data_IF_802577491251
#
_entry.id   IF_802577491251
#
_cell.length_a   1.000
_cell.length_b   1.000
_cell.length_c   1.000
_cell.angle_alpha   90.00
_cell.angle_beta   90.00
_cell.angle_gamma   90.00
#
_symmetry.space_group_name_H-M   'P 1'
#
loop_
_entity.id
_entity.type
_entity.pdbx_description
1 polymer ?
#
# COMPACT_ATOMS: atom_id res chain seq x y z
N UNK A 1 11.07 -37.26 -15.28
CA UNK A 1 9.83 -37.00 -16.64
C UNK A 1 9.88 -35.76 -16.57
N UNK A 2 8.87 -34.75 -15.77
CA UNK A 2 9.18 -33.26 -15.78
C UNK A 2 10.25 -32.13 -16.53
N UNK A 3 11.26 -32.76 -15.79
CA UNK A 3 12.47 -32.00 -16.42
C UNK A 3 12.82 -32.18 -17.75
N UNK A 4 12.76 -33.30 -18.26
CA UNK A 4 13.05 -33.56 -19.90
C UNK A 4 11.97 -32.78 -20.57
N UNK A 5 10.95 -32.72 -20.62
CA UNK A 5 9.35 -32.58 -20.88
C UNK A 5 9.73 -30.78 -21.33
N UNK A 6 10.31 -30.31 -20.12
CA UNK A 6 10.56 -28.74 -19.67
C UNK A 6 11.73 -28.44 -20.87
N UNK A 7 12.75 -29.23 -20.44
CA UNK A 7 13.77 -28.98 -21.50
C UNK A 7 13.79 -29.19 -23.23
N UNK A 8 12.74 -29.95 -23.33
CA UNK A 8 12.14 -30.23 -24.82
C UNK A 8 11.51 -29.14 -25.42
N UNK A 9 10.48 -28.34 -24.35
CA UNK A 9 10.00 -27.16 -24.56
C UNK A 9 10.29 -25.62 -24.83
N UNK A 10 11.80 -25.98 -23.61
CA UNK A 10 12.71 -24.77 -24.32
C UNK A 10 13.35 -25.06 -25.24
N UNK A 11 14.20 -26.20 -25.80
CA UNK A 11 14.62 -26.33 -27.18
C UNK A 11 13.88 -25.53 -28.17
N UNK A 12 12.43 -26.58 -28.60
CA UNK A 12 11.56 -25.66 -28.88
C UNK A 12 11.18 -24.49 -29.67
N UNK A 13 11.49 -23.95 -28.31
CA UNK A 13 10.70 -21.97 -28.41
C UNK A 13 11.99 -21.35 -28.96
N UNK A 14 13.30 -22.00 -28.50
CA UNK A 14 14.40 -21.37 -29.03
C UNK A 14 14.54 -21.53 -30.46
N UNK A 15 14.05 -22.81 -31.08
CA UNK A 15 14.54 -23.16 -32.30
C UNK A 15 13.15 -21.83 -33.02
N UNK A 16 12.22 -22.01 -32.81
CA UNK A 16 11.08 -21.01 -33.33
C UNK A 16 11.37 -19.59 -33.08
N UNK A 17 12.06 -19.32 -31.97
CA UNK A 17 12.84 -17.96 -32.40
C UNK A 17 13.73 -17.80 -33.25
N UNK A 18 14.13 -18.67 -33.77
CA UNK A 18 15.78 -18.34 -34.66
C UNK A 18 14.98 -18.57 -36.05
N UNK A 19 13.79 -19.38 -36.23
CA UNK A 19 13.10 -19.27 -37.49
C UNK A 19 12.41 -17.95 -37.58
N UNK A 20 12.12 -17.30 -36.72
CA UNK A 20 11.00 -15.93 -36.61
C UNK A 20 12.07 -14.92 -37.43
N UNK A 21 13.27 -14.98 -36.66
CA UNK A 21 14.33 -13.92 -36.70
C UNK A 21 15.33 -14.14 -38.43
N UNK A 22 15.18 -14.99 -38.64
CA UNK A 22 15.09 -15.52 -40.16
C UNK A 22 14.18 -14.83 -41.47
N UNK A 23 12.66 -15.13 -40.73
CA UNK A 23 11.95 -14.51 -41.78
C UNK A 23 11.89 -12.90 -41.42
N UNK A 24 12.20 -12.10 -40.51
CA UNK A 24 12.03 -11.18 -39.98
C UNK A 24 13.17 -10.40 -41.22
N UNK A 25 14.15 -10.92 -41.82
CA UNK A 25 14.93 -11.16 -41.95
C UNK A 25 16.50 -10.67 -41.37
N UNK A 26 16.02 -10.36 -40.03
CA UNK A 26 17.26 -10.12 -38.69
C UNK A 26 18.54 -11.27 -39.23
N UNK A 27 18.51 -12.70 -39.58
CA UNK A 27 19.41 -13.59 -39.98
C UNK A 27 19.64 -14.44 -40.99
N UNK A 28 20.92 -14.29 -41.51
CA UNK A 28 20.77 -14.89 -42.89
C UNK A 28 20.46 -16.42 -42.73
N UNK A 29 20.31 -17.27 -43.78
CA UNK A 29 20.29 -18.69 -43.98
C UNK A 29 21.40 -19.24 -43.77
N UNK A 30 22.46 -19.18 -43.76
CA UNK A 30 23.51 -19.57 -43.36
C UNK A 30 23.76 -19.69 -41.39
N UNK A 31 23.45 -18.60 -41.34
CA UNK A 31 23.58 -17.75 -39.86
C UNK A 31 22.10 -19.01 -39.37
N UNK A 32 21.09 -18.65 -39.90
CA UNK A 32 19.91 -19.93 -39.57
C UNK A 32 20.72 -21.23 -39.34
N UNK A 33 21.50 -21.97 -40.23
CA UNK A 33 21.69 -23.27 -39.98
C UNK A 33 22.67 -23.40 -38.86
N UNK A 34 23.74 -22.70 -39.36
CA UNK A 34 24.57 -22.68 -38.03
C UNK A 34 24.06 -22.74 -36.72
N UNK A 35 23.57 -22.05 -36.44
CA UNK A 35 22.29 -21.55 -35.01
C UNK A 35 21.48 -22.78 -34.47
N UNK A 36 20.94 -23.53 -35.20
CA UNK A 36 19.91 -24.41 -35.39
C UNK A 36 20.85 -26.23 -34.96
N UNK A 37 22.40 -26.18 -36.09
CA UNK A 37 23.31 -26.94 -35.48
C UNK A 37 23.70 -26.63 -34.49
N UNK A 38 24.22 -25.64 -33.39
CA UNK A 38 24.69 -25.63 -32.35
C UNK A 38 23.22 -25.98 -31.20
N UNK A 39 22.48 -25.31 -31.70
CA UNK A 39 20.94 -25.86 -30.59
C UNK A 39 21.09 -26.99 -30.52
N UNK A 40 20.75 -28.53 -31.52
CA UNK A 40 20.86 -29.66 -32.04
C UNK A 40 22.39 -30.06 -30.65
N UNK A 41 23.62 -29.76 -30.98
CA UNK A 41 24.75 -30.32 -30.53
C UNK A 41 24.05 -29.85 -28.67
N UNK A 42 23.93 -29.15 -28.93
CA UNK A 42 23.87 -28.16 -26.95
C UNK A 42 22.41 -28.88 -26.55
N UNK A 43 21.65 -29.01 -27.06
CA UNK A 43 20.57 -29.94 -26.65
C UNK A 43 21.00 -31.94 -26.43
N UNK A 44 22.32 -32.06 -27.24
CA UNK A 44 22.30 -33.66 -26.86
C UNK A 44 23.03 -33.66 -25.63
N UNK A 45 24.19 -32.68 -25.14
CA UNK A 45 25.32 -32.57 -24.05
C UNK A 45 24.18 -32.27 -22.81
N UNK A 46 22.79 -31.50 -23.25
CA UNK A 46 22.41 -31.28 -22.01
C UNK A 46 21.10 -32.29 -21.31
N UNK A 47 21.07 -33.25 -22.55
CA UNK A 47 20.09 -34.62 -22.46
C UNK A 47 21.08 -35.52 -21.59
N UNK A 48 21.94 -35.82 -21.99
CA UNK A 48 22.69 -36.77 -21.51
C UNK A 48 23.08 -36.42 -20.17
N UNK A 49 23.37 -35.18 -19.65
CA UNK A 49 23.62 -34.49 -18.81
C UNK A 49 22.40 -34.83 -17.34
N UNK A 50 21.04 -34.23 -18.07
CA UNK A 50 19.60 -34.93 -17.51
C UNK A 50 19.44 -36.09 -17.49
N UNK A 51 20.01 -36.86 -18.01
CA UNK A 51 19.90 -38.51 -18.15
C UNK A 51 20.55 -38.83 -16.97
N UNK A 52 22.02 -38.36 -16.79
CA UNK A 52 23.29 -38.80 -15.64
C UNK A 52 22.62 -38.43 -14.69
N UNK A 53 21.87 -36.88 -13.99
CA UNK A 53 21.04 -36.51 -12.93
C UNK A 53 20.07 -37.20 -12.67
N UNK A 54 19.18 -37.97 -13.57
CA UNK A 54 17.75 -38.79 -13.46
C UNK A 54 18.32 -40.01 -12.85
N UNK A 55 19.40 -40.96 -13.15
CA UNK A 55 20.13 -42.09 -12.78
C UNK A 55 20.95 -42.22 -11.26
N UNK A 56 21.49 -41.13 -10.88
CA UNK A 56 22.17 -40.12 -9.65
C UNK A 56 20.80 -40.26 -8.22
N UNK A 57 19.86 -39.89 -8.70
CA UNK A 57 18.42 -39.59 -8.41
C UNK A 57 17.90 -41.30 -8.12
N UNK A 58 18.02 -41.92 -9.14
CA UNK A 58 17.31 -43.07 -8.41
C UNK A 58 18.07 -44.33 -7.95
N UNK A 59 19.40 -43.65 -8.14
CA UNK A 59 20.42 -44.35 -7.02
C UNK A 59 20.35 -44.42 -5.60
N UNK A 60 19.92 -42.21 -4.96
CA UNK A 60 19.97 -42.30 -4.13
C UNK A 60 18.22 -42.86 -3.17
N UNK A 61 17.37 -42.45 -4.15
CA UNK A 61 15.84 -43.12 -3.78
C UNK A 61 16.24 -44.97 -3.31
N UNK A 62 16.90 -45.51 -4.17
CA UNK A 62 17.15 -46.97 -3.77
C UNK A 62 17.51 -47.30 -2.97
N UNK A 63 19.26 -46.36 -2.16
CA UNK A 63 20.01 -46.66 -1.44
C UNK A 63 19.35 -46.14 0.24
N UNK A 64 18.08 -45.63 0.20
CA UNK A 64 17.34 -44.55 1.03
C UNK A 64 16.45 -46.02 0.65
N UNK A 65 15.43 -46.54 0.11
CA UNK A 65 14.83 -47.16 0.48
C UNK A 65 15.58 -48.17 1.06
N UNK A 66 16.46 -49.39 0.65
CA UNK A 66 16.91 -50.17 1.46
C UNK A 66 17.06 -50.19 2.92
N UNK A 67 17.92 -48.76 3.06
CA UNK A 67 18.05 -48.19 4.53
C UNK A 67 16.43 -48.25 5.36
N UNK A 68 15.87 -47.67 4.72
CA UNK A 68 14.41 -47.82 5.38
C UNK A 68 13.78 -49.49 5.36
N UNK A 69 14.11 -50.29 4.75
CA UNK A 69 13.40 -51.62 5.07
C UNK A 69 14.80 -52.18 6.19
N UNK A 70 15.73 -51.84 6.44
CA UNK A 70 16.80 -52.55 7.36
C UNK A 70 16.27 -52.13 8.84
N UNK A 71 16.17 -50.44 8.66
CA UNK A 71 15.67 -50.42 9.63
C UNK A 71 14.21 -50.53 10.29
N UNK A 72 13.44 -51.10 9.09
CA UNK A 72 12.14 -51.72 9.51
C UNK A 72 12.16 -52.69 10.03
N UNK A 73 13.26 -53.69 9.28
CA UNK A 73 13.72 -55.22 10.08
C UNK A 73 14.30 -55.18 11.43
N UNK A 74 14.98 -53.96 11.04
CA UNK A 74 15.66 -53.88 12.87
C UNK A 74 13.91 -53.31 14.28
N UNK A 75 13.12 -52.46 13.62
CA UNK A 75 12.03 -52.35 14.21
C UNK A 75 11.75 -53.51 14.88
N UNK A 76 10.91 -54.36 13.65
CA UNK A 76 10.47 -55.74 13.44
C UNK A 76 10.73 -56.91 15.00
N UNK A 77 12.00 -56.74 15.07
CA UNK A 77 12.78 -57.28 15.87
C UNK A 77 12.74 -56.78 17.25
N UNK A 78 12.50 -55.50 17.15
CA UNK A 78 12.33 -55.43 19.08
C UNK A 78 10.99 -55.79 20.00
N UNK A 79 11.66 -55.79 20.98
CA UNK A 79 10.77 -56.27 22.12
C UNK A 79 9.49 -54.95 22.20
N UNK A 80 8.07 -55.62 22.21
CA UNK A 80 7.06 -55.05 22.32
C UNK A 80 6.77 -53.96 23.18
N UNK A 81 7.36 -54.22 24.03
CA UNK A 81 7.21 -52.99 25.48
C UNK A 81 8.60 -51.95 25.25
N UNK A 82 9.26 -52.39 24.10
CA UNK A 82 10.20 -51.00 23.98
C UNK A 82 9.61 -50.32 22.56
N UNK A 83 8.68 -51.37 21.86
CA UNK A 83 7.65 -50.78 20.71
C UNK A 83 6.73 -49.46 21.44
N UNK A 84 6.30 -50.35 21.99
CA UNK A 84 5.46 -49.01 22.84
C UNK A 84 5.44 -48.03 23.29
N UNK A 85 6.85 -48.22 24.48
CA UNK A 85 7.21 -47.34 24.71
C UNK A 85 8.09 -45.98 23.93
N UNK A 86 8.20 -46.16 23.15
CA UNK A 86 8.48 -45.12 21.69
C UNK A 86 7.04 -44.84 21.03
N UNK A 87 6.33 -45.49 20.70
CA UNK A 87 5.24 -45.33 20.31
C UNK A 87 4.69 -43.85 21.19
N UNK A 88 4.38 -44.49 22.64
CA UNK A 88 3.77 -43.43 23.60
C UNK A 88 4.83 -42.40 23.57
N UNK A 89 6.11 -42.23 23.53
CA UNK A 89 6.98 -41.03 23.57
C UNK A 89 6.69 -39.99 22.50
N UNK A 90 6.20 -40.87 21.10
CA UNK A 90 5.95 -40.10 19.44
C UNK A 90 5.01 -39.35 19.94
N UNK A 91 3.86 -39.90 20.33
CA UNK A 91 2.40 -39.48 20.52
C UNK A 91 2.40 -38.33 21.81
N UNK A 92 3.39 -38.16 22.56
CA UNK A 92 3.29 -37.06 23.56
C UNK A 92 4.20 -36.09 23.14
N UNK A 93 5.32 -36.27 22.06
CA UNK A 93 5.79 -35.40 21.27
C UNK A 93 4.96 -34.43 20.55
N UNK A 94 3.78 -35.40 19.70
CA UNK A 94 2.70 -35.12 18.62
C UNK A 94 1.89 -34.34 19.46
N UNK A 95 1.19 -34.52 20.73
CA UNK A 95 0.44 -34.07 21.19
C UNK A 95 0.80 -32.69 21.85
N UNK A 96 2.22 -32.41 22.43
CA UNK A 96 2.86 -31.33 22.61
C UNK A 96 3.17 -30.02 21.59
N UNK A 97 3.68 -30.72 20.05
CA UNK A 97 3.86 -30.09 19.08
C UNK A 97 2.49 -29.58 18.38
N UNK A 98 1.35 -30.25 18.14
CA UNK A 98 -0.06 -29.64 18.18
C UNK A 98 -0.51 -29.07 19.12
N UNK A 99 0.06 -28.79 20.23
CA UNK A 99 -0.92 -27.71 21.47
C UNK A 99 0.09 -26.56 21.28
N UNK A 100 1.49 -26.72 20.80
CA UNK A 100 2.10 -25.30 20.57
C UNK A 100 2.20 -25.02 19.49
N UNK A 101 2.27 -25.52 18.53
CA UNK A 101 1.01 -24.98 17.14
C UNK A 101 0.32 -23.87 17.27
N UNK A 102 -1.18 -25.13 17.59
CA UNK A 102 -2.49 -24.23 18.16
C UNK A 102 -2.46 -22.78 19.11
N UNK A 103 -1.55 -22.99 20.09
CA UNK A 103 -1.07 -21.32 20.52
C UNK A 103 -0.39 -20.61 19.56
N UNK A 104 0.23 -21.04 19.03
CA UNK A 104 1.03 -19.86 18.07
C UNK A 104 0.04 -19.31 17.18
N UNK A 105 -0.81 -19.91 16.64
CA UNK A 105 -2.02 -19.77 15.84
C UNK A 105 -2.63 -18.29 16.27
N UNK A 106 -3.32 -19.13 17.39
CA UNK A 106 -3.95 -18.05 18.35
C UNK A 106 -3.31 -16.80 18.72
N UNK A 107 -2.09 -16.86 19.28
CA UNK A 107 -1.12 -15.42 19.14
C UNK A 107 -0.82 -14.50 18.12
N UNK A 108 -1.02 -15.53 16.51
CA UNK A 108 -1.09 -14.84 15.24
C UNK A 108 -2.05 -14.05 15.37
N UNK A 109 -3.83 -15.24 15.78
CA UNK A 109 -4.40 -14.21 15.32
C UNK A 109 -5.20 -13.09 16.57
N UNK A 110 -4.40 -13.47 17.45
CA UNK A 110 -4.72 -12.02 18.57
C UNK A 110 -4.02 -11.06 18.21
N UNK A 111 -2.79 -10.99 17.64
CA UNK A 111 -1.82 -9.97 17.24
C UNK A 111 -2.33 -9.10 15.66
N UNK A 112 -2.57 -10.07 15.07
CA UNK A 112 -3.22 -9.71 13.87
C UNK A 112 -4.93 -8.86 14.37
N UNK A 113 -5.64 -9.14 15.15
CA UNK A 113 -6.97 -8.46 15.61
C UNK A 113 -6.72 -7.22 16.26
N UNK A 114 -5.16 -6.89 17.27
CA UNK A 114 -4.67 -5.79 17.85
C UNK A 114 -4.19 -4.69 16.38
N UNK A 115 -3.63 -5.12 15.70
CA UNK A 115 -3.37 -4.38 14.02
C UNK A 115 -4.50 -3.87 13.58
N UNK A 116 -5.05 -4.99 13.50
CA UNK A 116 -6.67 -4.49 12.73
C UNK A 116 -7.07 -3.29 13.73
N UNK A 117 -7.61 -2.94 14.54
CA UNK A 117 -7.88 -1.95 15.47
C UNK A 117 -7.19 -1.18 16.07
N UNK A 118 -5.69 -1.51 15.66
CA UNK A 118 -4.81 0.02 15.32
C UNK A 118 -5.25 0.52 14.20
N UNK A 119 -5.35 -0.01 13.12
CA UNK A 119 -5.55 0.68 11.64
C UNK A 119 -6.40 1.46 11.73
N UNK A 120 -7.61 1.02 12.14
CA UNK A 120 -9.55 1.16 12.53
C UNK A 120 -9.17 2.70 13.56
N UNK A 121 -7.95 2.74 14.61
CA UNK A 121 -8.06 3.63 15.30
C UNK A 121 -7.88 5.14 14.84
N UNK A 122 -6.51 4.68 13.74
CA UNK A 122 -5.45 5.63 13.40
C UNK A 122 -6.70 6.21 12.41
N UNK A 123 -7.29 5.46 11.19
CA UNK A 123 -8.11 5.82 10.08
C UNK A 123 -9.09 6.86 10.84
N UNK A 124 -9.79 6.51 11.68
CA UNK A 124 -10.53 7.21 12.54
C UNK A 124 -10.02 8.86 12.98
N UNK A 125 -8.80 8.55 13.89
CA UNK A 125 -8.09 9.92 13.96
C UNK A 125 -7.74 10.79 13.00
N UNK A 126 -7.71 10.29 11.75
CA UNK A 126 -7.50 10.79 10.51
C UNK A 126 -8.70 11.47 10.13
N UNK A 127 -9.54 11.32 10.13
CA UNK A 127 -10.69 11.62 9.92
C UNK A 127 -11.34 12.93 10.58
N UNK A 128 -11.35 12.89 11.67
CA UNK A 128 -11.48 13.83 12.86
C UNK A 128 -10.44 14.61 12.88
N UNK A 129 -9.31 14.53 12.41
CA UNK A 129 -8.40 15.64 11.88
C UNK A 129 -8.76 16.31 10.77
N UNK A 130 -9.03 15.53 9.59
CA UNK A 130 -9.50 16.39 8.36
C UNK A 130 -10.63 16.86 8.63
N UNK A 131 -11.46 16.46 9.45
CA UNK A 131 -13.20 17.75 10.09
C UNK A 131 -12.83 18.58 10.58
N UNK A 132 -11.72 18.74 11.45
CA UNK A 132 -11.11 19.76 12.53
C UNK A 132 -10.63 21.11 11.67
N UNK A 133 -10.04 19.98 11.06
CA UNK A 133 -9.15 21.06 9.50
C UNK A 133 -10.27 21.69 8.79
N UNK A 134 -10.63 20.81 8.33
CA UNK A 134 -12.21 21.61 7.44
C UNK A 134 -12.62 22.92 8.36
N UNK A 135 -13.42 22.43 9.49
CA UNK A 135 -14.70 23.31 10.16
C UNK A 135 -13.23 24.79 10.65
N UNK A 136 -12.22 24.77 10.81
CA UNK A 136 -11.11 25.60 11.14
C UNK A 136 -10.77 26.91 9.46
N UNK A 137 -10.95 25.91 8.67
CA UNK A 137 -10.51 26.86 7.50
C UNK A 137 -11.94 26.78 6.84
N UNK A 138 -13.61 26.55 7.31
CA UNK A 138 -14.72 27.09 6.95
C UNK A 138 -14.91 28.52 7.25
N UNK A 139 -15.11 29.09 5.96
CA UNK A 139 -15.78 30.67 5.48
C UNK A 139 -16.78 30.99 6.14
N UNK A 140 -17.03 32.14 6.96
CA UNK A 140 -18.05 32.38 7.90
C UNK A 140 -17.80 34.07 7.18
N UNK A 141 -19.17 34.42 6.83
CA UNK A 141 -19.22 36.44 7.29
C UNK A 141 -19.75 36.73 8.27
N UNK A 142 -19.17 37.88 8.67
CA UNK A 142 -19.31 38.16 10.14
C UNK A 142 -20.57 38.65 9.75
N UNK A 143 -21.34 38.89 10.32
CA UNK A 143 -23.05 39.34 10.13
C UNK A 143 -23.14 40.91 10.37
N UNK A 144 -21.79 41.67 11.17
CA UNK A 144 -21.70 42.86 11.68
C UNK A 144 -20.71 43.44 10.66
N UNK A 145 -19.82 43.26 10.47
CA UNK A 145 -18.70 43.85 9.51
C UNK A 145 -18.83 43.60 7.94
N UNK A 146 -19.60 42.22 7.67
CA UNK A 146 -19.59 41.90 6.45
C UNK A 146 -18.20 41.02 5.82
N UNK A 147 -17.45 41.23 6.04
CA UNK A 147 -16.38 40.36 5.76
C UNK A 147 -16.71 38.81 6.43
N UNK A 148 -15.53 38.01 5.54
CA UNK A 148 -15.25 37.17 5.26
C UNK A 148 -14.00 36.74 5.94
N UNK A 149 -14.34 35.45 6.95
CA UNK A 149 -13.14 35.25 7.88
C UNK A 149 -13.32 33.94 8.10
N UNK A 150 -12.00 32.89 8.27
CA UNK A 150 -11.77 31.32 8.84
C UNK A 150 -11.97 30.91 10.58
N UNK A 151 -12.36 30.20 10.85
CA UNK A 151 -11.98 30.17 12.55
C UNK A 151 -10.55 29.96 12.34
N UNK A 152 -9.57 29.76 12.27
CA UNK A 152 -8.55 30.47 11.95
C UNK A 152 -7.65 31.41 11.78
N UNK A 153 -8.74 32.23 11.41
CA UNK A 153 -8.31 33.78 11.00
C UNK A 153 -8.97 34.64 12.23
N UNK A 154 -10.03 34.30 12.72
CA UNK A 154 -10.65 34.92 13.44
C UNK A 154 -10.29 34.72 14.91
N UNK A 155 -9.83 35.84 15.50
CA UNK A 155 -9.49 36.20 17.09
C UNK A 155 -10.58 37.09 17.63
N UNK A 156 -10.09 37.13 18.95
CA UNK A 156 -11.14 38.25 19.35
C UNK A 156 -10.77 39.38 19.41
N UNK A 157 -11.74 40.62 18.95
CA UNK A 157 -10.51 41.80 18.29
C UNK A 157 -10.64 41.88 17.00
N UNK A 158 -10.53 40.94 16.45
CA UNK A 158 -10.67 41.42 15.10
C UNK A 158 -11.21 41.93 14.15
N UNK A 159 -12.32 41.82 14.92
CA UNK A 159 -14.05 42.81 14.11
C UNK A 159 -13.44 44.08 14.55
N UNK A 160 -12.88 45.26 13.54
CA UNK A 160 -12.35 46.25 13.70
C UNK A 160 -13.26 47.67 14.10
N UNK A 161 -14.90 47.07 13.05
CA UNK A 161 -15.24 47.69 13.68
C UNK A 161 -17.10 47.51 14.72
N UNK A 162 -17.24 48.27 15.60
CA UNK A 162 -18.27 48.41 16.79
C UNK A 162 -19.24 48.61 15.86
N UNK A 163 -19.16 49.54 14.60
CA UNK A 163 -20.75 50.41 14.07
C UNK A 163 -21.57 49.61 13.24
N UNK A 164 -22.61 49.73 13.27
CA UNK A 164 -23.17 49.26 11.95
C UNK A 164 -22.97 50.15 10.75
N UNK A 165 -22.90 49.34 9.61
CA UNK A 165 -23.25 49.57 8.35
C UNK A 165 -24.20 50.56 7.81
N UNK A 166 -23.82 51.77 7.61
CA UNK A 166 -24.61 53.09 7.06
C UNK A 166 -24.39 53.63 5.50
N UNK A 167 -25.26 53.62 4.89
CA UNK A 167 -25.30 54.23 3.63
C UNK A 167 -26.10 55.75 3.18
N UNK A 168 -26.17 56.66 4.44
CA UNK A 168 -26.37 57.94 4.92
C UNK A 168 -25.65 58.82 5.68
N UNK A 169 -25.54 59.63 5.49
CA UNK A 169 -25.11 60.82 6.23
C UNK A 169 -25.93 62.04 6.04
N UNK A 170 -25.18 63.17 6.68
CA UNK A 170 -25.36 64.73 6.38
C UNK A 170 -24.19 65.19 5.94
N UNK A 171 -24.60 66.28 5.04
CA UNK A 171 -23.62 67.31 4.33
C UNK A 171 -23.33 68.42 5.51
N UNK A 172 -22.48 69.52 5.23
CA UNK A 172 -22.51 70.30 6.00
C UNK A 172 -23.69 71.74 6.62
N UNK A 173 -24.64 71.37 5.66
CA UNK A 173 -25.74 71.85 6.03
C UNK A 173 -26.98 71.31 6.29
N UNK A 174 -26.59 69.98 7.17
CA UNK A 174 -27.25 69.28 8.03
C UNK A 174 -28.33 68.67 6.53
N UNK A 175 -27.77 68.12 5.34
CA UNK A 175 -29.54 67.54 4.72
C UNK A 175 -28.79 66.08 4.40
N UNK A 176 -29.31 65.04 4.43
CA UNK A 176 -29.46 63.59 4.28
C UNK A 176 -28.88 63.22 2.73
N UNK A 177 -27.58 62.83 2.86
CA UNK A 177 -26.93 62.82 1.63
C UNK A 177 -27.33 60.43 1.57
N UNK A 178 -28.06 60.20 1.09
CA UNK A 178 -28.08 58.52 0.63
C UNK A 178 -26.42 58.55 -0.23
N UNK A 179 -25.97 57.44 -0.22
CA UNK A 179 -24.68 57.21 -0.95
C UNK A 179 -23.94 57.07 -0.11
N UNK A 180 -23.66 57.41 1.10
CA UNK A 180 -22.27 57.82 2.21
C UNK A 180 -22.20 56.01 2.94
N UNK A 181 -20.75 55.54 2.44
CA UNK A 181 -20.74 54.17 2.87
C UNK A 181 -19.38 54.02 4.33
N UNK A 182 -20.08 54.27 5.57
CA UNK A 182 -19.04 54.14 7.01
C UNK A 182 -19.71 53.55 7.67
N UNK A 183 -18.79 53.31 8.71
CA UNK A 183 -19.35 52.43 10.20
C UNK A 183 -19.11 53.52 11.04
N UNK A 184 -20.78 53.32 11.75
CA UNK A 184 -21.14 54.17 12.27
C UNK A 184 -20.47 54.37 13.68
N UNK A 185 -19.58 53.60 14.55
CA UNK A 185 -19.05 53.96 15.29
C UNK A 185 -17.21 54.77 14.97
N UNK A 186 -17.58 55.19 13.60
CA UNK A 186 -15.98 55.60 13.38
C UNK A 186 -16.57 57.36 12.67
N UNK A 187 -17.68 57.58 13.75
CA UNK A 187 -18.25 58.92 13.45
C UNK A 187 -17.52 59.49 12.07
N UNK A 188 -18.35 59.73 10.83
CA UNK A 188 -18.05 59.86 9.79
C UNK A 188 -17.98 61.70 9.56
N UNK A 189 -16.80 61.94 9.51
CA UNK A 189 -16.52 64.01 9.40
C UNK A 189 -17.28 63.86 8.13
N UNK A 190 -17.80 65.46 7.83
CA UNK A 190 -18.49 65.63 6.66
C UNK A 190 -17.80 65.48 5.47
N UNK A 191 -18.69 64.61 4.17
CA UNK A 191 -18.26 64.24 2.86
C UNK A 191 -17.99 65.17 1.98
N UNK A 192 -16.76 65.28 1.42
CA UNK A 192 -16.80 66.62 0.37
C UNK A 192 -16.04 65.62 -0.99
N UNK A 193 -16.25 64.32 -1.01
CA UNK A 193 -15.83 63.90 -2.51
C UNK A 193 -16.73 62.98 -3.18
N UNK A 194 -16.11 62.55 -4.58
CA UNK A 194 -17.19 62.08 -5.56
C UNK A 194 -17.76 60.91 -4.71
N UNK A 195 -18.69 60.44 -5.52
CA UNK A 195 -19.49 58.92 -4.34
C UNK A 195 -18.61 58.05 -5.03
N UNK A 196 -18.28 57.45 -3.59
CA UNK A 196 -17.25 56.52 -3.78
C UNK A 196 -16.07 56.22 -2.68
N UNK A 197 -15.90 57.32 -2.06
CA UNK A 197 -14.69 57.36 -1.24
C UNK A 197 -14.45 56.17 0.03
N UNK A 198 -13.79 55.69 0.40
CA UNK A 198 -13.61 54.83 1.21
C UNK A 198 -13.22 55.83 2.64
N UNK A 199 -13.95 55.51 3.78
CA UNK A 199 -13.92 55.74 5.14
C UNK A 199 -12.57 54.88 5.78
N UNK A 200 -10.86 55.32 5.43
CA UNK A 200 -10.24 55.10 6.02
C UNK A 200 -10.70 54.91 7.89
N UNK A 201 -10.96 53.90 8.83
CA UNK A 201 -10.89 54.34 10.25
C UNK A 201 -9.29 54.54 10.40
N UNK A 202 -9.19 55.54 11.22
CA UNK A 202 -8.09 56.24 11.58
C UNK A 202 -7.98 55.05 13.13
N UNK A 203 -7.26 54.18 12.72
CA UNK A 203 -7.12 53.72 13.84
C UNK A 203 -6.38 54.29 15.38
N UNK A 204 -7.44 53.85 16.57
CA UNK A 204 -6.07 54.04 17.91
C UNK A 204 -5.37 52.45 17.94
#
# INVERSE_FOLDING_TARGET
MKKVESFQKEKRKRALLLQKKYWSGELLGTELEDAMERLDDEGVWDMMRLEKELEGVEIVERVEEERWEELNNYMKERPLELKEAAFQAGVQSLRKKTKEEAKRALEESRQEEIRRNEERRAAEQLKEEKRAHKELNRERTCGRCGQVYTNATNRPGFCMHTGKWANWGTDRNGKKVEWLFYWTCCKSQAYEGPAGGFSLCPRR
#
